data_IF_973920557489
#
_entry.id   IF_973920557489
#
_cell.length_a   1.000
_cell.length_b   1.000
_cell.length_c   1.000
_cell.angle_alpha   90.00
_cell.angle_beta   90.00
_cell.angle_gamma   90.00
#
_symmetry.space_group_name_H-M   'P 1'
#
loop_
_entity.id
_entity.type
_entity.pdbx_description
1 polymer ?
#
# COMPACT_ATOMS: atom_id res chain seq x y z
N UNK A 1 -34.84 15.86 108.03
CA UNK A 1 -34.55 16.04 107.20
C UNK A 1 -35.61 15.43 106.47
N UNK A 2 -36.72 16.31 106.08
CA UNK A 2 -37.94 15.60 105.42
C UNK A 2 -38.01 15.95 103.90
N UNK A 3 -37.37 14.83 102.60
CA UNK A 3 -37.53 15.04 101.79
C UNK A 3 -38.88 15.54 100.58
N UNK A 4 -39.21 16.73 100.63
CA UNK A 4 -40.21 17.21 100.24
C UNK A 4 -40.00 17.36 98.39
N UNK A 5 -41.21 17.13 97.42
CA UNK A 5 -41.08 16.06 96.15
C UNK A 5 -41.13 18.04 95.42
N UNK A 6 -39.94 17.72 94.54
CA UNK A 6 -39.74 18.60 93.03
C UNK A 6 -41.44 18.44 92.48
N UNK A 7 -42.54 19.46 93.24
CA UNK A 7 -43.18 19.81 92.08
C UNK A 7 -42.86 21.00 90.74
N UNK A 8 -42.80 19.96 89.94
CA UNK A 8 -42.52 20.76 88.55
C UNK A 8 -43.95 21.13 87.90
N UNK A 9 -44.38 22.22 87.94
CA UNK A 9 -44.99 22.86 87.74
C UNK A 9 -45.16 23.35 86.21
N UNK A 10 -45.79 22.00 85.24
CA UNK A 10 -45.67 21.87 83.67
C UNK A 10 -47.17 22.21 83.95
N UNK A 11 -47.23 23.95 83.41
CA UNK A 11 -48.82 23.79 83.33
C UNK A 11 -49.29 23.59 81.37
N UNK A 12 -49.59 22.34 81.64
CA UNK A 12 -50.17 21.65 80.20
C UNK A 12 -51.34 22.00 80.02
N UNK A 13 -51.51 22.66 79.06
CA UNK A 13 -52.95 23.11 78.23
C UNK A 13 -53.55 21.40 77.64
N UNK A 14 -54.28 20.45 78.35
CA UNK A 14 -54.12 19.29 78.02
C UNK A 14 -55.42 19.39 76.76
N UNK A 15 -55.31 18.93 75.28
CA UNK A 15 -55.90 19.13 74.71
C UNK A 15 -56.69 17.84 75.19
N UNK A 16 -58.04 17.60 74.08
CA UNK A 16 -58.98 16.52 75.01
C UNK A 16 -58.60 15.41 74.16
N UNK A 17 -57.93 15.16 72.94
CA UNK A 17 -57.19 14.23 72.83
C UNK A 17 -55.99 13.09 73.80
N UNK A 18 -55.13 14.14 74.24
CA UNK A 18 -53.87 13.73 75.28
C UNK A 18 -54.96 13.33 76.48
N UNK A 19 -56.06 13.71 76.36
CA UNK A 19 -57.23 12.85 77.91
C UNK A 19 -57.93 11.80 77.70
N UNK A 20 -57.64 11.51 75.91
CA UNK A 20 -57.99 10.17 75.25
C UNK A 20 -57.40 8.96 75.67
N UNK A 21 -56.03 10.01 75.21
CA UNK A 21 -54.97 8.55 75.29
C UNK A 21 -54.29 8.17 76.75
N UNK A 22 -54.44 9.14 77.39
CA UNK A 22 -54.33 8.76 78.91
C UNK A 22 -55.32 8.04 79.64
N UNK A 23 -56.50 7.90 79.10
CA UNK A 23 -57.55 6.85 79.29
C UNK A 23 -57.20 5.46 78.65
N UNK A 24 -56.18 5.27 77.60
CA UNK A 24 -55.88 4.38 77.07
C UNK A 24 -55.09 3.16 77.86
N UNK A 25 -54.66 4.13 79.16
CA UNK A 25 -53.93 3.01 79.79
C UNK A 25 -55.09 2.62 80.82
N UNK A 26 -55.05 1.01 80.88
CA UNK A 26 -55.19 0.27 82.07
C UNK A 26 -55.36 0.31 83.26
N UNK A 27 -54.17 1.06 83.91
CA UNK A 27 -53.94 1.09 85.09
C UNK A 27 -53.22 2.47 85.42
N UNK A 28 -53.29 3.62 86.24
CA UNK A 28 -52.33 4.61 86.35
C UNK A 28 -51.03 4.22 86.49
N UNK A 29 -49.97 3.37 86.90
CA UNK A 29 -48.94 2.72 86.86
C UNK A 29 -48.19 2.68 85.10
N UNK A 30 -49.16 1.95 84.39
CA UNK A 30 -48.43 2.18 83.20
C UNK A 30 -48.27 3.56 82.23
N UNK A 31 -49.43 4.13 82.53
CA UNK A 31 -49.29 5.67 82.30
C UNK A 31 -47.74 6.35 82.99
N UNK A 32 -47.78 5.96 84.40
CA UNK A 32 -46.49 6.60 84.74
C UNK A 32 -45.38 6.12 84.52
N UNK A 33 -45.23 4.80 84.04
CA UNK A 33 -44.26 3.94 83.53
C UNK A 33 -44.35 4.75 81.64
N UNK A 34 -45.07 4.73 81.14
CA UNK A 34 -45.03 5.40 79.74
C UNK A 34 -44.44 6.86 80.04
N UNK A 35 -44.38 7.36 80.63
CA UNK A 35 -44.10 9.02 81.01
C UNK A 35 -42.97 9.11 81.17
N UNK A 36 -42.21 8.04 82.31
CA UNK A 36 -40.98 8.20 82.63
C UNK A 36 -39.72 7.53 81.50
N UNK A 37 -40.84 6.26 80.37
CA UNK A 37 -39.83 6.07 79.39
C UNK A 37 -39.86 7.36 78.46
N UNK A 38 -41.14 8.00 77.87
CA UNK A 38 -40.49 8.87 77.12
C UNK A 38 -39.48 10.15 77.79
N UNK A 39 -39.24 10.55 78.91
CA UNK A 39 -38.34 11.31 79.72
C UNK A 39 -37.24 10.88 79.68
N UNK A 40 -36.89 9.56 79.74
CA UNK A 40 -35.71 9.01 79.30
C UNK A 40 -35.28 9.09 78.14
N UNK A 41 -36.41 8.86 77.29
CA UNK A 41 -36.19 8.96 75.86
C UNK A 41 -35.86 10.20 75.47
N UNK A 42 -36.12 11.45 75.37
CA UNK A 42 -35.88 12.80 75.69
C UNK A 42 -34.94 13.27 75.94
N UNK A 43 -34.63 12.39 77.30
CA UNK A 43 -33.32 12.95 77.76
C UNK A 43 -31.98 12.45 77.27
N UNK A 44 -32.20 11.07 76.81
CA UNK A 44 -30.60 10.27 75.79
C UNK A 44 -30.44 10.86 74.48
N UNK A 45 -31.99 11.77 74.08
CA UNK A 45 -31.89 12.01 72.70
C UNK A 45 -30.75 13.47 72.79
N UNK A 46 -31.22 14.26 73.47
CA UNK A 46 -30.81 15.55 73.94
C UNK A 46 -28.93 15.11 74.45
N UNK A 47 -28.83 13.98 75.15
CA UNK A 47 -27.48 13.37 75.47
C UNK A 47 -26.47 13.36 74.06
N UNK A 48 -27.08 13.07 73.00
CA UNK A 48 -26.76 12.70 72.67
C UNK A 48 -25.92 10.63 72.12
N UNK A 49 -26.34 10.00 73.49
CA UNK A 49 -25.75 8.80 73.37
C UNK A 49 -26.93 8.07 72.93
N UNK A 50 -26.25 7.37 71.74
CA UNK A 50 -27.11 6.10 70.67
C UNK A 50 -27.61 5.05 71.61
N UNK A 51 -27.10 4.69 72.53
CA UNK A 51 -27.20 3.37 73.03
C UNK A 51 -28.12 3.49 74.19
N UNK A 52 -28.49 4.85 74.96
CA UNK A 52 -29.11 5.12 75.87
C UNK A 52 -30.64 4.96 75.10
N UNK A 53 -30.44 6.08 73.77
CA UNK A 53 -31.59 6.31 73.15
C UNK A 53 -31.95 5.13 72.27
N UNK A 54 -31.35 4.24 71.96
CA UNK A 54 -32.37 2.64 71.52
C UNK A 54 -32.79 1.92 72.22
N UNK A 55 -32.47 2.05 73.83
CA UNK A 55 -32.70 1.35 74.80
C UNK A 55 -34.25 2.21 75.04
N UNK A 56 -34.19 3.71 75.50
CA UNK A 56 -34.89 3.91 75.77
C UNK A 56 -36.42 3.89 74.69
N UNK A 57 -35.65 4.36 73.89
CA UNK A 57 -37.00 4.25 72.74
C UNK A 57 -37.45 2.99 72.30
N UNK A 58 -37.10 1.75 72.73
CA UNK A 58 -37.27 0.57 72.79
C UNK A 58 -38.55 0.13 74.19
N UNK A 59 -38.38 0.61 75.23
CA UNK A 59 -39.16 0.23 76.32
C UNK A 59 -40.22 1.36 76.41
N UNK A 60 -40.18 2.70 75.50
CA UNK A 60 -41.30 2.95 74.84
C UNK A 60 -42.19 2.48 73.83
N UNK A 61 -41.84 1.73 73.21
CA UNK A 61 -42.44 1.03 71.94
C UNK A 61 -43.22 -0.22 72.88
N UNK A 62 -42.17 -0.92 74.02
CA UNK A 62 -42.62 -2.03 75.04
C UNK A 62 -43.69 -1.29 75.44
N UNK A 63 -44.20 -0.49 76.16
CA UNK A 63 -45.07 0.02 76.73
C UNK A 63 -46.30 0.47 75.78
N UNK A 64 -46.26 1.04 74.87
CA UNK A 64 -47.17 1.07 73.77
C UNK A 64 -48.01 -0.07 73.21
N UNK A 65 -46.90 -0.89 73.06
CA UNK A 65 -47.59 -1.87 72.73
C UNK A 65 -48.33 -3.01 73.55
N UNK A 66 -47.89 -2.83 74.95
CA UNK A 66 -48.84 -3.63 75.88
C UNK A 66 -50.56 -2.70 75.77
N UNK A 67 -50.44 -1.47 75.31
CA UNK A 67 -51.49 -0.73 75.44
C UNK A 67 -52.49 -1.12 74.03
N UNK A 68 -53.33 -2.39 74.06
CA UNK A 68 -53.99 -2.76 72.77
C UNK A 68 -54.70 -1.76 72.15
N UNK A 69 -54.24 -1.03 71.79
CA UNK A 69 -55.15 0.20 71.07
C UNK A 69 -55.53 -0.30 69.51
N UNK A 70 -56.20 -0.19 68.80
CA UNK A 70 -56.50 -0.93 67.52
C UNK A 70 -56.88 0.00 66.77
N UNK A 71 -56.25 1.52 67.12
CA UNK A 71 -56.16 2.65 66.07
C UNK A 71 -53.94 2.29 65.68
N UNK A 72 -54.23 2.47 64.52
CA UNK A 72 -53.06 2.74 63.82
C UNK A 72 -52.11 3.45 64.83
N UNK A 73 -51.06 2.53 65.21
CA UNK A 73 -49.83 2.87 65.57
C UNK A 73 -48.99 3.78 65.29
N UNK A 74 -49.15 3.61 63.84
CA UNK A 74 -48.26 4.49 62.56
C UNK A 74 -48.62 6.13 63.01
N UNK A 75 -50.11 6.66 63.13
CA UNK A 75 -51.04 7.77 62.81
C UNK A 75 -50.35 8.15 64.58
N UNK A 76 -50.48 7.73 65.36
CA UNK A 76 -50.14 8.32 66.85
C UNK A 76 -48.42 8.48 66.98
N UNK A 77 -47.77 7.82 66.35
CA UNK A 77 -45.88 7.61 66.47
C UNK A 77 -45.46 8.89 65.23
N UNK A 78 -46.41 9.33 64.41
CA UNK A 78 -46.01 10.31 63.44
C UNK A 78 -46.41 11.79 63.77
N UNK A 79 -47.40 11.52 64.47
CA UNK A 79 -48.52 12.69 65.25
C UNK A 79 -47.52 13.35 66.34
N UNK A 80 -47.03 12.17 67.25
CA UNK A 80 -46.00 12.90 68.41
C UNK A 80 -44.55 12.78 67.90
N UNK A 81 -43.97 12.34 66.81
CA UNK A 81 -42.63 12.95 66.08
C UNK A 81 -42.89 13.92 65.84
N UNK A 82 -44.07 14.48 64.97
CA UNK A 82 -44.69 15.57 64.33
C UNK A 82 -44.02 17.16 65.54
N UNK A 83 -44.90 16.73 67.10
CA UNK A 83 -45.28 17.67 67.57
C UNK A 83 -43.85 17.68 68.43
N UNK A 84 -42.91 16.63 68.38
CA UNK A 84 -41.91 16.58 69.05
C UNK A 84 -40.95 17.82 68.18
N UNK A 85 -40.84 17.65 66.76
CA UNK A 85 -40.15 18.36 66.21
C UNK A 85 -41.01 19.61 65.92
N UNK A 86 -42.18 20.03 66.18
CA UNK A 86 -42.95 21.38 66.58
C UNK A 86 -42.95 22.24 67.98
N UNK A 87 -42.34 21.64 68.80
CA UNK A 87 -42.11 21.97 70.61
C UNK A 87 -40.41 22.56 70.66
N UNK A 88 -39.85 22.48 69.09
CA UNK A 88 -38.04 22.98 69.15
C UNK A 88 -37.28 22.34 69.43
N UNK A 89 -37.31 21.15 68.85
CA UNK A 89 -35.58 20.60 68.31
C UNK A 89 -35.04 21.01 68.34
N UNK A 90 -33.81 21.35 69.29
CA UNK A 90 -32.32 21.95 68.71
C UNK A 90 -31.86 21.06 68.10
N UNK A 91 -31.07 21.30 67.02
CA UNK A 91 -30.20 20.37 65.72
C UNK A 91 -29.27 20.07 66.61
N UNK A 92 -28.76 18.76 66.56
CA UNK A 92 -27.62 18.69 67.51
C UNK A 92 -26.01 18.94 66.28
N UNK A 93 -25.26 19.53 67.21
CA UNK A 93 -24.24 20.10 66.12
C UNK A 93 -23.31 18.83 65.37
N UNK A 94 -24.24 17.77 65.51
CA UNK A 94 -23.75 16.55 63.87
C UNK A 94 -23.87 16.96 62.77
N UNK A 95 -23.55 16.50 61.58
CA UNK A 95 -23.81 16.85 60.69
C UNK A 95 -25.24 16.24 60.14
N UNK A 96 -25.38 14.86 60.68
CA UNK A 96 -26.74 14.56 60.02
C UNK A 96 -27.58 15.53 61.35
N UNK A 97 -27.74 15.77 62.04
CA UNK A 97 -28.50 16.68 62.59
C UNK A 97 -29.10 18.10 62.00
N UNK A 98 -27.97 18.56 61.73
CA UNK A 98 -27.73 19.78 60.55
C UNK A 98 -28.32 19.50 59.04
N UNK A 99 -28.20 18.22 58.66
CA UNK A 99 -28.97 17.32 57.58
C UNK A 99 -30.36 17.49 57.51
N UNK A 100 -30.74 16.80 58.71
CA UNK A 100 -32.43 16.51 58.91
C UNK A 100 -32.82 18.08 59.16
N UNK A 101 -32.55 18.82 59.96
CA UNK A 101 -32.97 19.97 60.05
C UNK A 101 -33.13 20.49 58.68
N UNK A 102 -31.95 20.73 57.97
CA UNK A 102 -32.36 21.48 56.09
C UNK A 102 -33.44 20.66 55.30
N UNK A 103 -33.66 19.55 55.81
CA UNK A 103 -35.03 18.75 55.32
C UNK A 103 -36.00 18.83 55.77
N UNK A 104 -36.18 19.33 57.05
CA UNK A 104 -37.21 19.83 57.25
C UNK A 104 -37.60 21.22 57.29
N UNK A 105 -36.64 21.82 56.99
CA UNK A 105 -37.26 23.56 56.45
C UNK A 105 -37.51 23.37 54.58
N UNK A 106 -36.62 22.73 53.91
CA UNK A 106 -36.52 22.68 53.08
C UNK A 106 -37.17 21.99 51.88
N UNK A 107 -37.73 20.66 52.16
CA UNK A 107 -38.40 19.73 51.80
C UNK A 107 -40.19 19.59 52.60
N UNK A 108 -40.11 19.08 53.91
CA UNK A 108 -41.25 18.99 54.81
C UNK A 108 -40.73 18.20 55.90
N UNK A 109 -41.09 18.37 57.16
CA UNK A 109 -40.85 17.75 58.51
C UNK A 109 -41.23 16.20 58.80
N UNK A 110 -41.97 15.76 57.82
CA UNK A 110 -42.42 13.99 57.25
C UNK A 110 -41.27 13.62 57.09
N UNK A 111 -40.67 14.47 55.92
CA UNK A 111 -39.50 13.71 55.35
C UNK A 111 -38.32 14.33 55.95
N UNK A 112 -38.10 14.79 57.00
CA UNK A 112 -36.93 14.88 57.76
C UNK A 112 -37.16 13.58 58.73
N UNK A 113 -38.07 13.50 59.13
CA UNK A 113 -38.35 12.58 60.55
C UNK A 113 -37.63 10.98 59.75
N UNK A 114 -38.51 10.82 59.03
CA UNK A 114 -37.91 9.85 57.85
C UNK A 114 -36.48 9.13 57.51
N UNK A 115 -36.15 10.95 57.56
CA UNK A 115 -34.37 10.64 56.63
C UNK A 115 -33.86 10.30 58.04
N UNK A 116 -34.09 10.88 59.10
CA UNK A 116 -33.85 10.61 60.86
C UNK A 116 -33.48 9.47 61.01
N UNK A 117 -34.54 8.62 60.80
CA UNK A 117 -35.46 7.12 60.97
C UNK A 117 -33.91 6.44 60.33
N UNK A 118 -33.71 6.44 59.27
CA UNK A 118 -32.82 5.93 58.32
C UNK A 118 -31.10 6.32 59.00
N UNK A 119 -30.99 7.61 58.84
CA UNK A 119 -29.29 7.51 59.26
C UNK A 119 -28.88 7.33 60.53
N UNK A 120 -30.20 7.30 61.36
CA UNK A 120 -29.77 6.38 62.81
C UNK A 120 -29.90 5.23 62.83
N UNK A 121 -29.56 4.23 61.31
CA UNK A 121 -29.89 3.08 61.56
C UNK A 121 -31.14 2.02 61.90
N UNK A 122 -32.12 2.88 62.25
CA UNK A 122 -33.09 2.22 63.25
C UNK A 122 -34.51 2.20 61.76
N UNK A 123 -34.64 2.69 59.97
CA UNK A 123 -35.52 2.71 59.52
C UNK A 123 -35.80 0.96 59.47
N UNK A 124 -37.06 0.55 60.01
CA UNK A 124 -37.85 -0.77 59.03
C UNK A 124 -38.25 0.02 58.06
N UNK A 125 -37.73 -0.34 56.72
CA UNK A 125 -38.55 0.02 55.60
C UNK A 125 -39.67 -0.44 54.90
N UNK A 126 -39.93 -1.43 55.84
CA UNK A 126 -41.43 -2.07 55.41
C UNK A 126 -42.82 -1.21 55.92
N UNK A 127 -42.53 -0.26 56.92
CA UNK A 127 -43.50 0.80 57.34
C UNK A 127 -43.84 1.61 56.93
N UNK A 128 -42.76 2.13 55.25
CA UNK A 128 -42.80 3.22 55.20
C UNK A 128 -44.18 2.95 53.88
N UNK A 129 -45.03 4.13 53.99
CA UNK A 129 -45.70 3.94 52.64
C UNK A 129 -45.06 4.90 51.63
N UNK A 130 -44.50 3.71 50.18
CA UNK A 130 -44.12 4.55 49.42
C UNK A 130 -44.60 4.93 48.35
N UNK A 131 -45.60 5.65 48.30
CA UNK A 131 -46.91 6.38 47.78
C UNK A 131 -46.76 7.51 48.22
N UNK A 132 -46.27 7.90 49.19
CA UNK A 132 -45.65 9.06 50.24
C UNK A 132 -44.67 9.84 49.60
N UNK A 133 -45.52 11.28 48.84
CA UNK A 133 -44.06 11.99 48.29
C UNK A 133 -42.93 12.21 49.27
N UNK A 134 -44.03 12.45 50.77
CA UNK A 134 -42.81 12.88 51.85
C UNK A 134 -41.83 11.90 52.13
N UNK A 135 -42.68 10.79 52.27
CA UNK A 135 -41.56 9.60 52.56
C UNK A 135 -40.66 9.22 51.61
N UNK A 136 -40.39 9.16 50.38
CA UNK A 136 -40.09 9.18 49.17
C UNK A 136 -38.61 10.05 49.09
N UNK A 137 -39.30 10.99 49.11
CA UNK A 137 -38.49 12.72 49.63
C UNK A 137 -36.83 12.41 50.70
N UNK A 138 -37.54 11.81 52.23
CA UNK A 138 -36.91 11.68 53.27
C UNK A 138 -35.94 10.46 52.96
N UNK A 139 -36.36 9.30 52.18
CA UNK A 139 -35.69 7.79 52.25
C UNK A 139 -34.22 8.42 50.26
N UNK A 140 -34.67 8.86 49.98
CA UNK A 140 -33.79 9.58 48.71
C UNK A 140 -32.33 10.49 49.24
N UNK A 141 -33.42 11.51 50.13
CA UNK A 141 -31.96 12.39 51.23
C UNK A 141 -31.21 12.24 52.24
N UNK A 142 -31.95 10.81 52.56
CA UNK A 142 -31.10 10.13 53.41
C UNK A 142 -29.97 8.72 52.78
N UNK A 143 -30.52 8.38 51.88
CA UNK A 143 -29.42 7.53 51.03
C UNK A 143 -28.43 8.76 50.38
N UNK A 144 -28.98 9.94 49.70
CA UNK A 144 -27.85 10.63 49.24
C UNK A 144 -26.80 11.43 49.95
N UNK A 145 -27.08 11.09 51.56
CA UNK A 145 -26.24 12.01 52.65
C UNK A 145 -25.55 10.52 52.70
N UNK A 146 -25.57 9.38 52.82
CA UNK A 146 -24.96 8.43 53.26
C UNK A 146 -24.22 7.94 52.14
N UNK A 147 -24.37 8.71 51.12
CA UNK A 147 -23.48 8.28 49.65
C UNK A 147 -22.42 9.00 49.51
N UNK A 148 -22.91 10.39 49.23
CA UNK A 148 -22.15 11.48 49.24
C UNK A 148 -21.68 12.49 50.23
N UNK A 149 -22.31 12.28 51.45
CA UNK A 149 -22.32 13.33 52.89
C UNK A 149 -23.37 14.36 52.44
N UNK A 150 -23.43 15.61 52.94
CA UNK A 150 -24.28 16.33 53.10
C UNK A 150 -24.70 17.21 51.75
N UNK A 151 -25.76 16.84 50.93
CA UNK A 151 -25.99 17.34 49.64
C UNK A 151 -26.94 18.29 49.60
N UNK A 152 -27.58 19.43 50.89
CA UNK A 152 -28.21 20.43 50.97
C UNK A 152 -27.46 21.63 51.31
N UNK A 153 -26.30 21.10 51.96
CA UNK A 153 -24.77 21.87 52.37
C UNK A 153 -24.31 22.44 51.21
N UNK A 154 -23.80 21.40 50.46
CA UNK A 154 -23.00 21.47 49.14
C UNK A 154 -23.03 21.57 47.83
N UNK A 155 -24.65 21.85 47.75
CA UNK A 155 -25.40 22.67 46.44
C UNK A 155 -24.51 22.74 45.21
N UNK A 156 -23.87 24.23 45.56
CA UNK A 156 -22.81 24.88 44.96
C UNK A 156 -21.78 24.16 44.64
N UNK A 157 -21.21 23.45 45.33
CA UNK A 157 -20.10 22.58 45.07
C UNK A 157 -20.35 20.95 44.21
N UNK A 158 -21.78 20.56 44.30
CA UNK A 158 -22.31 19.69 43.62
C UNK A 158 -22.60 20.46 41.90
N UNK A 159 -23.35 21.48 41.78
CA UNK A 159 -23.15 22.22 41.02
C UNK A 159 -22.13 22.55 39.93
N UNK A 160 -21.16 23.16 40.48
CA UNK A 160 -19.71 23.54 40.10
C UNK A 160 -19.12 22.12 39.62
N UNK A 161 -19.02 21.15 40.16
CA UNK A 161 -18.54 19.65 39.82
C UNK A 161 -19.24 19.20 38.53
N UNK A 162 -20.34 19.62 38.69
CA UNK A 162 -21.11 19.24 37.82
C UNK A 162 -21.21 19.59 36.20
N UNK A 163 -20.34 20.98 36.82
CA UNK A 163 -20.33 21.90 35.40
C UNK A 163 -19.53 21.34 34.59
N UNK A 164 -18.19 21.63 35.91
CA UNK A 164 -16.82 21.26 35.66
C UNK A 164 -16.54 19.97 35.29
N UNK A 165 -17.66 18.55 35.01
CA UNK A 165 -17.77 17.30 34.26
C UNK A 165 -18.16 17.47 32.97
N UNK A 166 -19.21 18.39 32.75
CA UNK A 166 -19.78 18.74 31.71
C UNK A 166 -18.82 19.39 30.69
N UNK A 167 -18.02 20.48 30.97
CA UNK A 167 -16.81 21.06 30.42
C UNK A 167 -15.90 20.30 29.84
N UNK A 168 -15.63 19.18 30.66
CA UNK A 168 -14.08 17.93 30.71
C UNK A 168 -14.99 17.02 29.19
N UNK A 169 -16.16 16.60 29.65
CA UNK A 169 -16.84 16.11 28.62
C UNK A 169 -17.11 16.12 27.04
N UNK A 170 -17.01 18.08 26.96
CA UNK A 170 -17.23 18.78 25.71
C UNK A 170 -15.57 18.66 25.40
N UNK A 171 -14.40 18.82 25.96
CA UNK A 171 -13.75 18.64 26.14
C UNK A 171 -13.21 17.34 25.31
N UNK A 172 -13.22 16.47 25.87
CA UNK A 172 -13.17 14.95 25.70
C UNK A 172 -13.69 14.20 24.49
N UNK A 173 -14.99 14.91 24.21
CA UNK A 173 -15.92 14.80 22.68
C UNK A 173 -14.91 15.43 21.35
N UNK A 174 -14.19 16.88 21.69
CA UNK A 174 -13.44 17.66 21.25
C UNK A 174 -12.26 16.67 20.49
N UNK A 175 -11.90 16.14 21.38
CA UNK A 175 -10.32 15.76 21.54
C UNK A 175 -10.60 14.44 20.37
N UNK A 176 -11.88 13.58 20.79
CA UNK A 176 -12.33 12.26 20.45
C UNK A 176 -12.41 12.71 18.38
N UNK A 177 -13.23 14.15 18.12
CA UNK A 177 -13.22 14.31 16.87
C UNK A 177 -12.19 14.92 16.18
N UNK A 178 -10.78 15.19 17.19
CA UNK A 178 -9.87 15.70 16.18
C UNK A 178 -9.17 14.14 16.22
N UNK A 179 -8.87 13.44 17.46
CA UNK A 179 -7.88 12.23 16.91
C UNK A 179 -8.73 11.35 15.72
N UNK A 180 -9.52 11.18 15.83
CA UNK A 180 -10.80 10.45 14.37
C UNK A 180 -10.39 11.13 13.57
N UNK A 181 -10.09 12.59 13.10
CA UNK A 181 -10.05 13.28 11.76
C UNK A 181 -8.29 13.22 11.58
N UNK A 182 -7.87 13.07 12.70
CA UNK A 182 -6.35 12.52 12.48
C UNK A 182 -6.05 11.08 12.33
N UNK A 183 -6.62 10.36 12.81
CA UNK A 183 -6.59 8.84 12.52
C UNK A 183 -7.06 8.84 10.65
N UNK A 184 -7.88 8.98 10.60
CA UNK A 184 -8.51 8.66 8.93
C UNK A 184 -7.44 10.29 8.04
N UNK A 185 -7.18 10.76 8.65
CA UNK A 185 -6.05 11.52 7.50
C UNK A 185 -4.43 10.98 7.68
N UNK A 186 -4.07 10.23 8.60
CA UNK A 186 -3.40 9.10 8.33
C UNK A 186 -3.85 8.06 7.25
N UNK A 187 -4.84 7.47 7.73
CA UNK A 187 -4.91 6.70 7.03
C UNK A 187 -5.29 6.65 5.19
N UNK A 188 -5.43 7.90 4.86
CA UNK A 188 -5.75 8.31 3.68
C UNK A 188 -4.60 8.11 2.90
N UNK A 189 -3.35 9.53 3.63
CA UNK A 189 -1.78 9.23 3.49
C UNK A 189 -1.32 8.28 3.39
N UNK A 190 -1.63 6.94 3.95
CA UNK A 190 -0.99 5.91 3.85
C UNK A 190 -1.43 4.77 2.90
N UNK A 191 -2.68 5.38 2.91
CA UNK A 191 -3.30 4.22 1.40
C UNK A 191 -2.82 5.06 0.27
N UNK A 192 -2.52 6.22 -0.24
CA UNK A 192 -1.84 6.64 -0.88
C UNK A 192 -0.10 6.36 -1.51
N UNK A 193 0.33 6.20 -0.14
CA UNK A 193 2.11 6.05 0.02
C UNK A 193 2.12 4.57 -0.33
N UNK A 194 1.23 3.67 -0.25
CA UNK A 194 1.05 1.95 -0.20
C UNK A 194 0.94 1.96 -1.73
N UNK A 195 -0.38 2.72 -2.14
CA UNK A 195 -0.37 2.80 -3.77
C UNK A 195 0.59 2.78 -4.63
N UNK A 196 1.37 4.22 -4.32
CA UNK A 196 2.56 5.23 -5.01
C UNK A 196 3.64 3.55 -5.14
N UNK A 197 4.20 2.99 -3.73
CA UNK A 197 4.66 1.94 -3.94
C UNK A 197 4.75 0.27 -4.40
N UNK A 198 3.61 0.21 -4.45
CA UNK A 198 3.21 -1.12 -5.12
C UNK A 198 3.04 -0.77 -7.00
N UNK A 199 2.62 0.19 -7.04
CA UNK A 199 3.00 1.01 -8.73
C UNK A 199 4.41 0.67 -8.82
N UNK A 200 5.31 1.37 -7.81
CA UNK A 200 7.04 1.30 -8.32
C UNK A 200 7.52 -0.13 -8.41
N UNK A 201 6.76 -0.86 -7.24
CA UNK A 201 7.61 -1.99 -7.51
C UNK A 201 6.56 -3.26 -8.48
N UNK A 202 5.58 -2.82 -8.96
CA UNK A 202 5.35 -3.32 -10.39
C UNK A 202 5.64 -2.84 -11.05
N UNK A 203 6.00 -1.94 -11.58
CA UNK A 203 7.36 -1.32 -12.85
C UNK A 203 8.40 -1.74 -12.75
N UNK A 204 9.06 -2.26 -11.55
CA UNK A 204 10.14 -2.64 -11.52
C UNK A 204 10.62 -4.16 -12.24
N UNK A 205 9.64 -4.87 -11.90
CA UNK A 205 10.25 -6.15 -12.94
C UNK A 205 9.99 -5.93 -13.60
N UNK A 206 9.00 -4.93 -14.73
CA UNK A 206 8.90 -5.59 -16.01
C UNK A 206 10.42 -4.41 -17.38
N UNK A 207 10.79 -3.59 -16.05
CA UNK A 207 12.19 -2.88 -16.61
C UNK A 207 13.12 -3.77 -16.36
N UNK A 208 13.33 -4.24 -15.19
CA UNK A 208 14.45 -5.42 -15.09
C UNK A 208 14.34 -6.63 -16.36
N UNK A 209 13.40 -7.02 -16.71
CA UNK A 209 13.30 -7.60 -17.49
C UNK A 209 13.78 -7.28 -18.96
N UNK A 210 13.38 -6.49 -19.27
CA UNK A 210 13.94 -5.76 -20.25
C UNK A 210 15.35 -5.25 -20.66
N UNK A 211 15.83 -5.14 -19.48
CA UNK A 211 17.43 -4.48 -19.22
C UNK A 211 17.89 -6.22 -19.44
N UNK A 212 17.78 -6.51 -18.79
CA UNK A 212 18.63 -7.59 -18.61
C UNK A 212 18.48 -8.33 -20.25
N UNK A 213 17.07 -8.62 -21.13
CA UNK A 213 17.24 -8.59 -22.10
C UNK A 213 18.06 -7.88 -23.80
N UNK A 214 17.79 -6.66 -22.64
CA UNK A 214 19.11 -5.98 -24.05
C UNK A 214 20.27 -6.11 -23.61
N UNK A 215 20.74 -5.89 -22.21
CA UNK A 215 22.29 -6.87 -22.04
C UNK A 215 22.83 -8.20 -23.02
N UNK A 216 21.77 -9.10 -22.53
CA UNK A 216 21.94 -10.51 -23.42
C UNK A 216 22.05 -10.15 -24.72
N UNK A 217 21.17 -9.60 -25.22
CA UNK A 217 21.29 -8.95 -26.91
C UNK A 217 22.18 -8.06 -27.33
N UNK A 218 22.74 -7.61 -26.43
CA UNK A 218 23.84 -6.44 -26.77
C UNK A 218 25.51 -7.76 -26.83
N UNK A 219 25.51 -8.61 -26.10
CA UNK A 219 26.75 -9.29 -26.04
C UNK A 219 26.50 -10.07 -26.71
N UNK A 220 25.10 -10.34 -27.23
CA UNK A 220 25.29 -11.58 -28.12
C UNK A 220 25.66 -10.96 -29.89
N UNK A 221 25.06 -10.01 -30.01
CA UNK A 221 25.77 -8.46 -30.71
C UNK A 221 27.84 -8.79 -30.94
N UNK A 222 27.79 -8.11 -29.72
CA UNK A 222 29.84 -8.12 -29.42
C UNK A 222 29.93 -9.39 -29.88
N UNK A 223 29.40 -10.82 -29.39
CA UNK A 223 30.08 -12.30 -29.76
C UNK A 223 30.03 -12.00 -31.48
N UNK A 224 28.41 -11.80 -31.75
CA UNK A 224 28.31 -12.31 -33.65
C UNK A 224 29.53 -11.15 -34.03
N UNK A 225 29.67 -10.00 -33.53
CA UNK A 225 30.57 -8.98 -34.41
C UNK A 225 31.63 -9.76 -34.70
N UNK A 226 32.49 -10.52 -33.30
CA UNK A 226 34.09 -10.74 -33.48
C UNK A 226 33.77 -11.80 -34.06
N UNK A 227 32.50 -12.97 -34.39
CA UNK A 227 32.81 -13.96 -34.55
C UNK A 227 32.54 -13.33 -36.42
N UNK A 228 31.79 -12.54 -37.04
CA UNK A 228 31.64 -11.88 -38.10
C UNK A 228 33.47 -11.75 -38.67
N UNK A 229 33.94 -10.82 -37.31
CA UNK A 229 34.98 -9.86 -38.14
C UNK A 229 36.37 -11.29 -38.46
N UNK A 230 36.60 -12.30 -37.68
CA UNK A 230 37.38 -13.37 -37.60
C UNK A 230 36.96 -14.36 -38.66
N UNK A 231 35.89 -14.35 -39.24
CA UNK A 231 35.28 -15.13 -40.87
C UNK A 231 35.77 -14.83 -41.57
N UNK A 232 35.52 -13.03 -41.37
CA UNK A 232 36.15 -11.92 -42.99
C UNK A 232 37.62 -12.37 -42.88
N UNK A 233 38.44 -12.38 -41.73
CA UNK A 233 39.94 -12.65 -42.02
C UNK A 233 40.07 -13.77 -42.33
N UNK A 234 39.88 -14.91 -41.50
CA UNK A 234 40.00 -16.30 -42.16
C UNK A 234 39.95 -16.22 -44.18
N UNK A 235 38.16 -16.12 -44.31
CA UNK A 235 38.37 -15.94 -45.46
C UNK A 235 39.01 -15.38 -46.86
N UNK A 236 39.30 -13.74 -46.36
CA UNK A 236 40.60 -13.51 -46.75
C UNK A 236 41.55 -13.65 -47.19
N UNK A 237 42.32 -14.73 -45.82
CA UNK A 237 43.51 -15.61 -46.07
C UNK A 237 43.73 -16.41 -46.35
N UNK A 238 42.38 -17.22 -46.47
CA UNK A 238 42.08 -18.44 -47.56
C UNK A 238 42.30 -18.51 -48.85
N UNK A 239 41.19 -16.98 -48.88
CA UNK A 239 41.42 -16.68 -50.37
C UNK A 239 42.64 -16.22 -50.90
N UNK A 240 43.47 -15.82 -50.13
CA UNK A 240 44.88 -15.15 -50.50
C UNK A 240 45.94 -16.25 -50.51
N UNK A 241 45.96 -17.99 -49.77
CA UNK A 241 46.26 -18.85 -50.34
C UNK A 241 45.80 -19.77 -51.25
N UNK A 242 44.54 -19.83 -51.48
CA UNK A 242 44.41 -20.64 -53.05
C UNK A 242 44.24 -19.28 -53.95
N UNK A 243 44.38 -18.11 -54.38
CA UNK A 243 44.56 -16.98 -54.68
C UNK A 243 46.89 -17.56 -55.67
N UNK A 244 47.37 -17.89 -54.35
CA UNK A 244 48.37 -18.32 -54.38
C UNK A 244 48.86 -19.53 -55.04
N UNK A 245 48.49 -20.34 -54.54
CA UNK A 245 48.45 -21.98 -55.08
C UNK A 245 47.88 -21.59 -56.35
N UNK A 246 46.67 -21.14 -57.03
CA UNK A 246 46.58 -21.08 -58.09
C UNK A 246 47.22 -20.70 -59.29
N UNK A 247 47.84 -19.29 -59.06
CA UNK A 247 48.91 -18.84 -59.28
C UNK A 247 50.65 -19.32 -59.39
N UNK A 248 51.05 -19.90 -58.68
CA UNK A 248 52.20 -20.92 -58.02
C UNK A 248 52.03 -22.11 -59.17
N UNK A 249 51.14 -22.70 -59.22
CA UNK A 249 51.09 -23.77 -60.81
C UNK A 249 50.59 -23.48 -61.57
N UNK A 250 50.69 -22.62 -62.09
CA UNK A 250 50.48 -21.68 -63.45
C UNK A 250 51.59 -21.08 -63.55
N UNK A 251 52.63 -20.55 -63.18
CA UNK A 251 54.30 -20.44 -62.71
C UNK A 251 55.23 -21.26 -63.10
N UNK A 252 54.80 -22.74 -62.29
CA UNK A 252 55.71 -23.48 -62.15
C UNK A 252 55.60 -24.37 -63.77
N UNK A 253 56.71 -23.58 -64.62
CA UNK A 253 57.19 -24.38 -66.05
C UNK A 253 55.77 -24.45 -67.32
N UNK A 254 54.86 -23.10 -67.47
CA UNK A 254 54.84 -23.28 -68.59
C UNK A 254 54.94 -22.62 -69.95
N UNK A 255 55.16 -22.64 -70.97
CA UNK A 255 55.43 -21.59 -72.11
C UNK A 255 54.48 -20.21 -72.22
N UNK A 256 54.13 -19.58 -71.02
CA UNK A 256 53.34 -18.62 -71.08
C UNK A 256 54.84 -17.69 -70.15
N UNK A 257 55.86 -18.16 -69.32
CA UNK A 257 56.35 -17.56 -68.99
C UNK A 257 57.58 -17.27 -69.95
N UNK A 258 57.78 -17.94 -71.00
CA UNK A 258 59.13 -17.65 -71.91
C UNK A 258 58.28 -16.95 -72.74
N UNK A 259 56.74 -17.03 -73.26
CA UNK A 259 56.50 -15.51 -74.06
C UNK A 259 55.97 -14.18 -73.59
N UNK A 260 56.15 -14.15 -72.28
CA UNK A 260 56.10 -12.48 -71.85
C UNK A 260 57.50 -12.54 -71.33
N UNK A 261 58.10 -13.37 -71.16
CA UNK A 261 59.63 -12.89 -71.23
C UNK A 261 60.13 -12.80 -72.49
N UNK A 262 59.61 -13.47 -73.68
CA UNK A 262 60.76 -13.36 -74.99
C UNK A 262 60.36 -11.84 -75.62
N UNK A 263 59.75 -11.07 -75.35
CA UNK A 263 60.44 -9.69 -75.70
C UNK A 263 61.00 -8.78 -75.40
N UNK A 264 61.49 -9.22 -74.01
CA UNK A 264 62.56 -8.11 -73.97
C UNK A 264 64.09 -8.45 -73.84
N UNK A 265 64.13 -9.57 -74.55
CA UNK A 265 65.84 -10.60 -74.94
C UNK A 265 66.14 -10.24 -75.92
N UNK A 266 65.72 -9.73 -77.11
CA UNK A 266 66.13 -9.60 -78.19
C UNK A 266 66.74 -7.71 -78.57
N UNK A 267 67.98 -7.86 -78.80
CA UNK A 267 68.32 -6.41 -78.30
C UNK A 267 68.37 -5.69 -79.86
N UNK A 268 68.00 -4.70 -79.48
CA UNK A 268 67.69 -3.39 -80.56
C UNK A 268 68.74 -3.18 -81.45
N UNK A 269 69.06 -4.08 -82.85
CA UNK A 269 69.85 -3.74 -83.98
C UNK A 269 69.87 -2.62 -84.28
N UNK A 270 70.68 -1.41 -83.63
CA UNK A 270 70.03 -0.22 -83.99
C UNK A 270 70.46 -0.04 -85.62
N UNK A 271 70.99 -0.18 -86.13
CA UNK A 271 70.93 0.11 -88.07
C UNK A 271 71.48 1.41 -88.32
N UNK A 272 73.21 1.03 -88.23
CA UNK A 272 74.26 2.25 -88.56
C UNK A 272 73.71 2.46 -90.00
N UNK A 273 73.79 4.34 -90.05
CA UNK A 273 73.30 4.86 -91.06
C UNK A 273 74.69 4.96 -92.15
N UNK A 274 74.45 4.72 -92.70
CA UNK A 274 75.53 4.96 -93.98
C UNK A 274 74.90 5.99 -95.18
N UNK A 275 75.94 6.36 -96.11
CA UNK A 275 75.95 7.64 -96.19
C UNK A 275 76.23 7.53 -98.17
N UNK A 276 75.56 8.74 -99.07
CA UNK A 276 75.87 9.12 -100.16
C UNK A 276 76.57 7.88 -100.94
N UNK A 277 75.56 8.08 -102.56
CA UNK A 277 75.78 9.55 -103.46
C UNK A 277 74.67 9.03 -105.00
N UNK A 278 74.53 10.55 -105.56
CA UNK A 278 73.87 10.86 -106.21
C UNK A 278 74.56 9.62 -107.62
N UNK A 279 73.38 9.66 -108.24
CA UNK A 279 73.18 9.70 -109.92
C UNK A 279 72.16 8.88 -110.63
N UNK A 280 71.11 9.89 -111.04
CA UNK A 280 70.21 9.58 -112.47
C UNK A 280 71.21 9.29 -113.56
N UNK A 281 70.21 9.33 -114.84
CA UNK A 281 69.12 8.80 -114.83
C UNK A 281 69.24 7.54 -116.31
N UNK A 282 67.78 7.12 -116.11
CA UNK A 282 66.92 6.83 -117.11
C UNK A 282 66.26 5.56 -118.00
N UNK A 283 64.98 5.40 -118.28
CA UNK A 283 64.11 5.00 -118.76
C UNK A 283 63.64 3.28 -118.51
N UNK A 284 62.32 3.41 -119.07
CA UNK A 284 61.80 2.12 -119.02
C UNK A 284 60.55 1.47 -118.16
N UNK A 285 59.73 1.84 -117.81
CA UNK A 285 58.50 1.06 -118.17
C UNK A 285 58.14 -0.17 -117.54
N UNK A 286 57.11 -0.47 -116.52
CA UNK A 286 56.55 -1.71 -115.92
C UNK A 286 55.84 -1.27 -115.02
N UNK A 287 54.57 -1.11 -115.31
CA UNK A 287 53.19 -0.70 -115.18
C UNK A 287 52.98 -1.92 -114.14
N UNK A 288 52.70 -1.90 -112.42
CA UNK A 288 52.06 -2.54 -111.46
C UNK A 288 51.56 -3.97 -111.82
N UNK A 289 52.42 -4.70 -111.36
CA UNK A 289 52.46 -6.10 -110.81
C UNK A 289 53.74 -6.62 -109.84
N UNK A 290 53.10 -6.76 -108.14
CA UNK A 290 53.92 -7.60 -107.41
C UNK A 290 53.39 -6.95 -105.92
N UNK A 291 52.78 -6.73 -104.76
CA UNK A 291 53.04 -7.06 -103.67
C UNK A 291 52.21 -7.28 -102.76
N UNK A 292 51.53 -8.83 -102.91
CA UNK A 292 50.54 -9.19 -102.15
C UNK A 292 50.67 -10.44 -102.28
N UNK A 293 51.58 -10.92 -101.72
CA UNK A 293 51.95 -12.68 -102.18
C UNK A 293 52.81 -13.02 -100.57
N UNK A 294 52.40 -12.49 -99.40
CA UNK A 294 53.15 -13.20 -98.19
C UNK A 294 52.09 -13.17 -97.08
N UNK A 295 50.92 -13.80 -97.60
CA UNK A 295 49.94 -14.27 -96.37
C UNK A 295 50.30 -15.38 -96.43
N UNK A 296 51.43 -15.96 -95.11
CA UNK A 296 51.86 -17.25 -94.62
C UNK A 296 50.74 -17.43 -94.07
N UNK A 297 50.74 -19.00 -94.11
CA UNK A 297 48.93 -19.64 -93.41
C UNK A 297 48.77 -19.29 -92.53
N UNK A 298 47.64 -19.45 -91.82
CA UNK A 298 46.86 -20.13 -90.44
C UNK A 298 47.81 -20.93 -89.53
N UNK A 299 48.14 -20.72 -89.10
CA UNK A 299 49.45 -21.51 -88.27
C UNK A 299 48.10 -22.53 -87.42
N UNK A 300 48.11 -23.80 -87.58
CA UNK A 300 47.40 -24.32 -87.24
C UNK A 300 47.16 -24.74 -85.66
N UNK A 301 46.24 -24.47 -84.97
CA UNK A 301 46.11 -24.98 -83.59
C UNK A 301 46.41 -25.64 -83.05
N UNK A 302 48.00 -25.55 -82.32
CA UNK A 302 48.92 -26.49 -81.49
C UNK A 302 47.72 -27.82 -80.59
N UNK A 303 47.48 -29.27 -80.92
CA UNK A 303 46.84 -30.32 -80.12
C UNK A 303 46.02 -29.77 -78.72
N UNK A 304 47.62 -29.18 -77.82
CA UNK A 304 47.16 -29.49 -76.72
C UNK A 304 46.78 -28.01 -76.04
N UNK A 305 45.82 -26.94 -76.87
CA UNK A 305 45.58 -25.66 -76.07
C UNK A 305 44.38 -26.11 -75.68
N UNK A 306 43.23 -27.03 -76.21
CA UNK A 306 42.49 -27.60 -75.59
C UNK A 306 42.33 -28.40 -74.36
N UNK A 307 42.69 -29.24 -74.05
CA UNK A 307 43.07 -30.00 -72.65
C UNK A 307 43.53 -28.63 -71.41
N UNK A 308 44.21 -27.73 -71.76
CA UNK A 308 44.89 -26.24 -70.98
C UNK A 308 43.74 -25.54 -70.36
N UNK A 309 43.20 -25.09 -71.71
CA UNK A 309 41.60 -24.32 -71.17
C UNK A 309 40.62 -25.01 -70.39
N UNK A 310 40.33 -26.40 -70.83
CA UNK A 310 39.71 -27.36 -69.71
C UNK A 310 39.82 -27.38 -68.23
N UNK A 311 41.48 -27.32 -67.98
CA UNK A 311 41.97 -27.34 -66.59
C UNK A 311 41.54 -25.91 -66.00
N UNK A 312 42.01 -25.14 -67.01
CA UNK A 312 41.38 -23.54 -66.25
C UNK A 312 39.91 -22.98 -66.37
N UNK A 313 39.04 -23.66 -66.76
CA UNK A 313 37.68 -23.26 -66.45
C UNK A 313 37.14 -24.09 -65.28
N UNK A 314 37.73 -25.65 -65.17
CA UNK A 314 37.29 -26.20 -64.32
C UNK A 314 38.18 -25.62 -62.97
N UNK A 315 39.01 -24.97 -62.95
CA UNK A 315 40.00 -24.63 -61.42
C UNK A 315 39.04 -23.00 -61.37
N UNK A 316 38.76 -22.75 -62.08
CA UNK A 316 37.89 -20.94 -62.36
C UNK A 316 36.25 -21.38 -61.86
N UNK A 317 36.06 -22.10 -62.13
CA UNK A 317 34.18 -22.63 -61.51
C UNK A 317 34.30 -22.99 -59.99
N UNK A 318 35.36 -23.93 -59.56
CA UNK A 318 35.32 -24.46 -58.34
C UNK A 318 35.96 -23.03 -57.80
N UNK A 319 36.65 -22.38 -57.85
CA UNK A 319 37.18 -20.97 -57.23
C UNK A 319 35.85 -19.95 -57.08
N UNK A 320 35.23 -19.69 -57.94
CA UNK A 320 34.04 -19.07 -58.19
C UNK A 320 32.72 -19.92 -57.03
N UNK A 321 32.49 -21.41 -57.16
CA UNK A 321 31.89 -21.48 -56.08
C UNK A 321 32.09 -21.56 -54.57
N UNK A 322 34.15 -21.43 -54.61
CA UNK A 322 34.45 -21.23 -53.19
C UNK A 322 33.80 -19.73 -52.81
N UNK A 323 34.12 -19.46 -53.34
CA UNK A 323 33.95 -17.42 -53.11
C UNK A 323 32.44 -17.56 -53.11
N UNK A 324 31.72 -17.79 -54.04
CA UNK A 324 30.02 -17.54 -53.94
C UNK A 324 29.63 -18.03 -52.62
N UNK A 325 29.90 -19.39 -52.11
CA UNK A 325 29.75 -20.40 -50.94
C UNK A 325 30.06 -19.35 -49.63
N UNK A 326 31.50 -18.79 -49.61
CA UNK A 326 31.75 -18.17 -48.55
C UNK A 326 31.52 -16.40 -48.49
N UNK A 327 30.79 -15.92 -49.38
CA UNK A 327 30.44 -14.72 -49.32
C UNK A 327 28.94 -14.92 -49.05
N UNK A 328 27.93 -15.64 -49.17
CA UNK A 328 27.01 -16.48 -48.87
C UNK A 328 26.98 -16.80 -47.24
N UNK A 329 28.24 -17.24 -46.70
CA UNK A 329 28.14 -17.68 -45.08
C UNK A 329 28.54 -16.39 -44.45
N UNK A 330 29.12 -15.69 -44.86
CA UNK A 330 29.63 -14.00 -44.47
C UNK A 330 28.32 -13.55 -44.82
N UNK A 331 27.59 -13.70 -45.22
CA UNK A 331 26.30 -12.31 -45.30
C UNK A 331 25.39 -13.03 -44.10
N UNK A 332 24.99 -14.37 -44.07
CA UNK A 332 24.45 -14.95 -42.99
C UNK A 332 24.39 -14.18 -41.64
N UNK A 333 25.75 -14.68 -41.17
CA UNK A 333 26.65 -14.07 -40.36
C UNK A 333 26.46 -12.42 -40.20
N UNK A 334 26.49 -11.79 -40.86
CA UNK A 334 25.73 -10.41 -40.94
C UNK A 334 24.94 -9.90 -40.38
N UNK A 335 24.05 -10.84 -41.29
CA UNK A 335 22.37 -10.98 -40.82
C UNK A 335 22.11 -11.17 -39.51
N UNK A 336 22.60 -12.20 -38.74
CA UNK A 336 22.65 -12.32 -37.39
C UNK A 336 23.43 -11.48 -36.44
N UNK A 337 24.50 -10.77 -37.09
CA UNK A 337 24.84 -9.79 -36.03
C UNK A 337 23.81 -8.43 -35.96
N UNK A 338 23.10 -8.21 -37.54
CA UNK A 338 22.41 -7.15 -37.12
C UNK A 338 20.78 -7.39 -36.73
N UNK A 339 20.47 -8.22 -36.77
CA UNK A 339 19.37 -8.86 -35.61
C UNK A 339 19.43 -8.62 -34.36
N UNK A 340 20.70 -8.99 -33.68
CA UNK A 340 20.82 -8.56 -32.24
C UNK A 340 21.52 -7.67 -31.89
N UNK A 341 21.76 -6.37 -33.00
CA UNK A 341 21.61 -5.37 -32.80
C UNK A 341 20.33 -4.29 -32.83
N UNK A 342 19.53 -4.78 -33.30
CA UNK A 342 18.01 -4.25 -33.59
C UNK A 342 17.37 -4.54 -32.43
N UNK A 343 17.56 -6.41 -32.21
CA UNK A 343 17.11 -6.46 -30.89
C UNK A 343 17.37 -5.81 -29.76
N UNK A 344 18.52 -5.72 -29.54
CA UNK A 344 18.66 -4.83 -28.29
C UNK A 344 17.99 -3.29 -28.42
N UNK A 345 18.46 -2.93 -29.46
CA UNK A 345 17.95 -1.11 -29.79
C UNK A 345 16.17 -1.27 -29.39
N UNK A 346 15.21 -2.40 -29.86
CA UNK A 346 13.95 -2.31 -29.15
C UNK A 346 14.01 -2.75 -27.95
N UNK A 347 14.77 -3.78 -27.47
CA UNK A 347 14.62 -3.41 -26.03
C UNK A 347 15.15 -2.50 -25.13
N UNK A 348 16.15 -1.69 -25.45
CA UNK A 348 16.24 -0.44 -25.54
C UNK A 348 15.11 0.81 -25.06
N UNK A 349 14.03 0.68 -26.31
CA UNK A 349 13.25 1.57 -27.07
C UNK A 349 12.27 1.10 -25.44
N UNK A 350 12.04 -0.22 -25.31
CA UNK A 350 11.17 -0.82 -24.67
C UNK A 350 10.99 -0.36 -22.93
N UNK A 351 12.24 -0.61 -22.62
CA UNK A 351 12.93 -0.09 -21.44
C UNK A 351 12.05 1.85 -21.54
N UNK A 352 12.60 2.47 -22.06
CA UNK A 352 12.33 3.88 -21.96
C UNK A 352 11.16 4.31 -21.99
N UNK A 353 9.96 3.56 -22.54
CA UNK A 353 8.56 3.24 -22.54
C UNK A 353 8.31 2.78 -21.69
N UNK A 354 8.56 2.02 -20.93
CA UNK A 354 8.27 1.66 -19.79
C UNK A 354 8.58 3.01 -18.36
N UNK A 355 9.70 3.61 -18.49
CA UNK A 355 10.07 4.34 -17.94
C UNK A 355 9.26 5.56 -17.72
N UNK A 356 9.03 6.29 -19.52
CA UNK A 356 8.19 7.00 -19.18
C UNK A 356 6.72 6.70 -19.18
N UNK A 357 6.21 5.80 -18.90
CA UNK A 357 4.82 5.02 -18.42
C UNK A 357 4.97 4.81 -16.80
N UNK A 358 5.88 4.49 -16.30
CA UNK A 358 6.33 5.10 -14.58
C UNK A 358 5.90 6.36 -14.63
N UNK A 359 6.54 7.38 -15.41
CA UNK A 359 6.54 8.79 -15.21
C UNK A 359 5.05 9.36 -15.54
N UNK A 360 4.29 9.43 -16.48
CA UNK A 360 3.23 9.85 -16.96
C UNK A 360 2.17 8.71 -15.71
N UNK A 361 1.89 7.51 -15.03
CA UNK A 361 1.47 7.00 -14.47
C UNK A 361 1.51 8.09 -12.86
N UNK A 362 2.69 8.37 -12.50
CA UNK A 362 2.98 9.38 -11.22
C UNK A 362 2.98 10.49 -11.30
N UNK A 363 2.72 11.03 -12.72
CA UNK A 363 2.13 12.54 -13.16
C UNK A 363 0.87 12.44 -12.84
N UNK A 364 -0.47 11.70 -12.43
CA UNK A 364 -1.65 11.54 -12.53
C UNK A 364 -2.26 11.41 -13.58
N UNK A 365 -1.72 11.31 -14.52
CA UNK A 365 -2.77 10.55 -15.93
C UNK A 365 -3.97 9.28 -16.01
N UNK A 366 -4.94 9.94 -15.83
CA UNK A 366 -5.51 8.54 -15.77
C UNK A 366 -5.83 7.51 -16.39
N UNK A 367 -6.24 6.27 -16.12
CA UNK A 367 -6.04 5.16 -16.66
C UNK A 367 -6.35 4.82 -18.43
N UNK A 368 -7.26 5.45 -18.40
CA UNK A 368 -8.16 5.18 -19.84
C UNK A 368 -6.60 5.55 -21.56
N UNK A 369 -5.88 6.56 -21.61
CA UNK A 369 -5.11 6.73 -22.30
C UNK A 369 -3.68 5.61 -22.38
N UNK A 370 -3.69 4.68 -22.01
CA UNK A 370 -3.14 3.64 -21.57
C UNK A 370 -2.71 2.54 -22.39
N UNK A 371 -4.18 2.45 -23.11
CA UNK A 371 -4.40 1.07 -23.73
C UNK A 371 -3.21 0.85 -25.23
N UNK A 372 -2.85 2.52 -25.77
CA UNK A 372 -2.18 2.37 -27.17
C UNK A 372 -0.76 1.87 -26.81
N UNK A 373 -0.54 2.60 -25.17
CA UNK A 373 1.17 2.34 -24.83
C UNK A 373 1.43 0.78 -24.67
N UNK A 374 0.23 0.17 -23.78
CA UNK A 374 0.77 -1.41 -23.33
C UNK A 374 0.92 -2.02 -25.00
N UNK A 375 -0.39 -1.61 -26.22
CA UNK A 375 -0.16 -2.14 -27.06
C UNK A 375 0.71 -2.31 -27.81
N UNK A 376 1.66 -0.73 -27.37
CA UNK A 376 3.25 -0.82 -28.46
C UNK A 376 3.77 -1.36 -27.51
N UNK A 377 3.50 -1.71 -26.05
CA UNK A 377 4.85 -1.77 -25.42
C UNK A 377 5.07 -3.86 -25.26
N UNK A 378 3.75 -4.64 -25.60
CA UNK A 378 3.34 -5.94 -26.03
C UNK A 378 3.64 -6.39 -27.20
N UNK A 379 4.01 -4.79 -28.67
CA UNK A 379 3.96 -5.93 -29.62
C UNK A 379 5.21 -7.04 -30.25
N UNK A 380 5.15 -8.07 -30.54
CA UNK A 380 6.11 -8.83 -31.21
C UNK A 380 7.45 -7.71 -31.73
N UNK A 381 8.43 -7.92 -31.09
CA UNK A 381 9.46 -7.36 -32.27
C UNK A 381 9.91 -7.69 -33.73
N UNK A 382 9.12 -6.85 -35.08
CA UNK A 382 9.38 -6.45 -36.22
C UNK A 382 10.43 -7.40 -36.39
N UNK A 383 10.83 -8.68 -36.57
CA UNK A 383 12.48 -9.35 -37.11
C UNK A 383 11.76 -9.29 -38.84
N UNK A 384 11.63 -8.01 -39.26
CA UNK A 384 11.91 -7.62 -40.95
C UNK A 384 12.46 -7.63 -42.02
N UNK A 385 14.03 -8.26 -40.92
CA UNK A 385 15.46 -8.15 -41.80
C UNK A 385 15.87 -9.73 -42.20
N UNK A 386 14.47 -10.40 -41.67
CA UNK A 386 14.65 -12.36 -42.02
C UNK A 386 13.80 -12.57 -43.18
N UNK A 387 13.79 -11.55 -44.30
CA UNK A 387 12.86 -12.73 -45.26
C UNK A 387 14.05 -13.43 -45.72
N UNK A 388 13.51 -14.71 -46.00
CA UNK A 388 14.45 -15.58 -45.99
C UNK A 388 14.85 -16.02 -47.53
N UNK A 389 15.71 -15.10 -47.97
CA UNK A 389 16.11 -15.37 -49.58
C UNK A 389 17.05 -16.00 -49.49
N UNK A 390 16.50 -17.49 -49.60
CA UNK A 390 17.95 -18.48 -49.64
C UNK A 390 18.77 -18.05 -50.76
N UNK A 391 20.21 -18.87 -51.20
CA UNK A 391 21.22 -18.55 -51.85
C UNK A 391 20.52 -19.57 -53.11
N UNK A 392 20.16 -18.22 -54.31
CA UNK A 392 20.05 -18.73 -55.58
C UNK A 392 21.11 -19.42 -56.13
N UNK A 393 20.62 -21.05 -56.35
CA UNK A 393 21.88 -21.96 -56.45
C UNK A 393 21.91 -21.48 -57.78
N UNK A 394 23.08 -21.64 -58.48
CA UNK A 394 23.26 -21.56 -59.58
C UNK A 394 22.87 -23.08 -61.00
N UNK A 395 22.51 -24.01 -59.90
CA UNK A 395 21.57 -24.79 -60.25
C UNK A 395 20.09 -24.82 -60.80
N UNK A 396 19.39 -23.71 -59.86
CA UNK A 396 18.23 -23.08 -59.89
C UNK A 396 18.10 -21.93 -61.13
N UNK A 397 19.33 -21.71 -61.44
CA UNK A 397 18.80 -20.70 -62.52
C UNK A 397 19.23 -21.70 -63.95
N UNK A 398 20.07 -22.51 -64.06
CA UNK A 398 20.08 -23.77 -64.96
C UNK A 398 18.99 -24.35 -65.03
N UNK A 399 17.94 -24.75 -64.18
CA UNK A 399 16.83 -25.67 -63.55
C UNK A 399 15.34 -24.61 -64.79
N UNK A 400 15.78 -23.35 -63.82
CA UNK A 400 14.17 -22.39 -64.34
C UNK A 400 14.82 -21.57 -65.77
N UNK A 401 15.78 -22.29 -66.60
CA UNK A 401 15.77 -21.72 -67.80
C UNK A 401 16.08 -22.96 -68.77
N UNK A 402 16.06 -24.27 -68.05
CA UNK A 402 15.41 -25.29 -68.83
C UNK A 402 14.07 -25.77 -69.31
N UNK A 403 13.17 -25.33 -67.63
CA UNK A 403 11.54 -25.37 -67.34
C UNK A 403 10.95 -24.10 -68.08
N UNK A 404 11.69 -22.51 -68.40
CA UNK A 404 11.68 -21.94 -69.30
C UNK A 404 11.69 -22.20 -70.58
N UNK A 405 12.12 -22.95 -71.05
CA UNK A 405 12.47 -23.79 -72.35
C UNK A 405 11.54 -24.87 -73.06
N UNK A 406 11.46 -25.55 -71.83
CA UNK A 406 10.35 -26.60 -72.02
C UNK A 406 8.59 -25.91 -71.86
N UNK A 407 8.86 -25.20 -71.35
CA UNK A 407 7.16 -24.26 -71.37
C UNK A 407 6.60 -23.37 -72.42
N UNK A 408 7.85 -23.05 -73.28
CA UNK A 408 7.72 -21.94 -74.61
C UNK A 408 7.76 -22.96 -75.60
N UNK A 409 6.83 -24.14 -75.70
CA UNK A 409 6.87 -24.54 -76.79
C UNK A 409 4.80 -24.63 -77.03
N UNK A 410 3.96 -23.42 -76.78
CA UNK A 410 2.52 -23.83 -77.19
C UNK A 410 2.44 -21.69 -76.46
N UNK A 411 2.52 -21.21 -77.68
CA UNK A 411 1.88 -20.14 -78.11
C UNK A 411 0.57 -20.51 -78.64
#
# INVERSE_FOLDING_TARGET
>A
MNDAPIEIGLNLNITNDEIGFARSFSNRDDLNQWLKHEIDLISSITAGNRDQTNEAFSEVLRTLRKINTDEDEELVISTKINNAFSFGFRPSETEEGRFVHRIAKKISPTAASIAAQILTGKANTSGFNLNNRDANSGIAAAISFLSIGDPLGNSDAIRQAVTEAMSARKQAQKLERHVKKFVSGIEGEWKEKIEAYETKAALKAPTSYWEKRKEHHEKQATIARRDWSRSVSVFAFSFIILSIFVFSGALEKGPIADAIMAPFTKPIQVASAEKSTIGKPANEQATTASTLSAITAPTQPTPDALPMLAKLLQHGILLGTLLGLGIWVLRQKLRKMLSHEHLAEDAAERVTMVETFAALKNAGLAGGEFGPILNALYRPASTGLVSDDGPVTPLEIVVKEAVKKASGGKD
#
